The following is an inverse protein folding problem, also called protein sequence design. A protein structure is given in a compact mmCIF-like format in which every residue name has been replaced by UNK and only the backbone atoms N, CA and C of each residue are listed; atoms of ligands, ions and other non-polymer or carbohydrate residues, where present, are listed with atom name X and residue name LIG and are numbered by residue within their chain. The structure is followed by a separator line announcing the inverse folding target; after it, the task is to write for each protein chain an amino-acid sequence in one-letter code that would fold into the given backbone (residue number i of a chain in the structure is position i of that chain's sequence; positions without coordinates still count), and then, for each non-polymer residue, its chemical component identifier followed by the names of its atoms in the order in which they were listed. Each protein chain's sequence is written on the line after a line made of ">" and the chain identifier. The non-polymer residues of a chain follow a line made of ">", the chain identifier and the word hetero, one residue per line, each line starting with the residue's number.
data_IF_171401017445
#
_entry.id   IF_171401017445
#
_cell.length_a   1.000
_cell.length_b   1.000
_cell.length_c   1.000
_cell.angle_alpha   90.00
_cell.angle_beta   90.00
_cell.angle_gamma   90.00
#
_symmetry.space_group_name_H-M   'P 1'
#
loop_
_entity.id
_entity.type
_entity.pdbx_description
1 polymer ?
#
# COMPACT_ATOMS: atom_id res chain seq x y z
N UNK A 1 -1.35 -5.28 -6.70
CA UNK A 1 -2.16 -6.23 -6.07
C UNK A 1 -1.43 -7.41 -6.66
N UNK A 2 -1.53 -8.98 -6.23
CA UNK A 2 -1.32 -9.99 -6.64
C UNK A 2 -1.16 -10.94 -5.94
N UNK A 3 -1.05 -12.30 -5.71
CA UNK A 3 -0.63 -13.30 -4.67
C UNK A 3 0.57 -12.80 -4.57
N UNK A 4 0.77 -13.92 -3.07
CA UNK A 4 1.71 -14.10 -2.38
C UNK A 4 2.81 -14.75 -3.07
N UNK A 5 4.20 -14.22 -2.88
CA UNK A 5 5.05 -14.50 -4.21
C UNK A 5 5.06 -13.93 -5.59
N UNK A 6 4.46 -12.79 -5.76
CA UNK A 6 3.96 -12.51 -7.22
C UNK A 6 5.04 -11.42 -7.36
N UNK A 7 5.99 -10.67 -6.40
CA UNK A 7 7.37 -9.57 -6.47
C UNK A 7 6.62 -8.50 -6.32
N UNK A 8 5.57 -8.04 -5.77
CA UNK A 8 4.96 -6.82 -5.18
C UNK A 8 5.79 -5.71 -4.37
N UNK A 9 6.59 -6.59 -3.20
CA UNK A 9 7.61 -5.65 -2.54
C UNK A 9 8.78 -5.77 -3.32
N UNK A 10 9.40 -6.45 -4.01
CA UNK A 10 10.48 -6.57 -5.00
C UNK A 10 10.05 -5.12 -5.98
N UNK A 11 8.92 -5.12 -6.65
CA UNK A 11 9.09 -3.75 -7.78
C UNK A 11 8.86 -2.53 -6.89
N UNK A 12 8.17 -2.49 -5.38
CA UNK A 12 8.39 -1.23 -4.64
C UNK A 12 9.45 -0.76 -4.21
N UNK A 13 10.52 -1.87 -3.58
CA UNK A 13 11.78 -1.95 -3.27
C UNK A 13 13.01 -1.33 -4.65
N UNK A 14 12.86 -1.83 -5.65
CA UNK A 14 12.99 -0.95 -6.84
C UNK A 14 12.23 0.40 -7.52
N UNK A 15 11.07 0.59 -6.94
CA UNK A 15 10.78 2.07 -7.36
C UNK A 15 11.31 3.02 -6.19
N UNK A 16 11.46 2.39 -5.23
CA UNK A 16 11.76 3.22 -4.10
C UNK A 16 13.34 3.25 -3.74
N UNK A 17 14.41 2.40 -5.20
CA UNK A 17 15.66 2.29 -4.51
C UNK A 17 15.91 2.18 -3.28
N UNK A 18 15.26 1.04 -2.15
CA UNK A 18 15.69 0.31 -1.45
C UNK A 18 16.02 -0.22 -1.46
N UNK A 19 16.71 -1.57 -0.45
CA UNK A 19 17.38 -3.32 -0.53
C UNK A 19 17.42 -3.67 -1.84
N UNK A 20 18.11 -2.94 -3.05
CA UNK A 20 18.21 -3.22 -4.03
C UNK A 20 19.91 -4.02 -3.88
N UNK A 21 20.73 -4.24 -2.76
CA UNK A 21 22.18 -4.95 -3.05
C UNK A 21 22.24 -6.03 -3.16
N UNK A 22 20.90 -6.84 -3.51
CA UNK A 22 20.64 -8.69 -3.79
C UNK A 22 19.90 -8.53 -4.92
N UNK A 23 19.84 -7.85 -5.65
CA UNK A 23 19.01 -7.50 -7.10
C UNK A 23 19.81 -7.02 -8.06
N UNK A 24 19.57 -7.35 -9.07
CA UNK A 24 19.93 -7.45 -10.78
C UNK A 24 18.77 -6.45 -11.14
N UNK A 25 18.83 -5.14 -11.30
CA UNK A 25 18.08 -4.07 -11.50
C UNK A 25 18.34 -3.74 -13.55
N UNK A 26 17.37 -4.01 -13.99
CA UNK A 26 17.16 -3.59 -15.73
C UNK A 26 16.36 -2.56 -16.05
N UNK A 27 16.21 -1.54 -16.54
CA UNK A 27 15.18 -0.54 -16.89
C UNK A 27 15.80 1.21 -16.08
N UNK A 28 14.76 1.60 -16.57
CA UNK A 28 14.92 3.40 -15.69
C UNK A 28 13.61 3.70 -15.24
N UNK A 29 13.83 4.25 -13.91
CA UNK A 29 13.08 4.61 -13.14
C UNK A 29 12.70 6.31 -13.45
N UNK A 30 11.90 6.68 -13.52
CA UNK A 30 11.48 8.23 -13.97
C UNK A 30 10.56 8.99 -12.70
N UNK A 31 11.07 9.80 -12.54
CA UNK A 31 9.92 10.78 -11.93
C UNK A 31 9.92 11.97 -12.37
N UNK A 32 8.72 12.64 -12.79
CA UNK A 32 8.27 13.86 -13.47
C UNK A 32 9.27 13.80 -14.89
N UNK A 33 9.30 12.50 -15.44
CA UNK A 33 10.06 12.81 -16.49
C UNK A 33 12.10 12.55 -16.72
N UNK A 34 12.11 12.65 -15.26
CA UNK A 34 13.54 12.66 -14.80
C UNK A 34 14.25 11.19 -14.39
N UNK A 35 15.12 10.55 -15.11
CA UNK A 35 15.69 9.36 -14.26
C UNK A 35 16.12 10.05 -13.06
N UNK A 36 15.80 9.11 -12.30
CA UNK A 36 16.35 9.66 -10.52
C UNK A 36 17.61 8.34 -10.24
N UNK A 37 18.28 9.24 -9.49
CA UNK A 37 19.94 7.88 -8.92
C UNK A 37 18.81 7.45 -7.69
N UNK A 38 19.57 6.47 -7.07
CA UNK A 38 18.29 5.85 -5.90
C UNK A 38 18.39 6.87 -4.60
N UNK A 39 19.63 7.87 -4.47
CA UNK A 39 19.39 8.72 -3.29
C UNK A 39 18.32 10.02 -3.42
N UNK A 40 18.65 10.20 -4.98
CA UNK A 40 17.21 11.03 -5.09
C UNK A 40 15.87 10.67 -4.82
N UNK A 41 15.98 9.26 -4.99
CA UNK A 41 14.23 8.65 -5.04
C UNK A 41 14.07 8.20 -3.34
N UNK A 42 15.32 7.85 -2.72
CA UNK A 42 14.90 7.54 -1.19
C UNK A 42 14.21 8.96 -0.61
N UNK A 43 14.93 10.28 -0.55
CA UNK A 43 14.83 11.31 0.11
C UNK A 43 12.94 11.94 -0.55
N UNK A 44 13.04 11.77 -1.84
CA UNK A 44 11.46 11.77 -2.18
C UNK A 44 10.55 11.09 -2.55
N UNK A 45 10.66 9.64 -1.71
CA UNK A 45 9.39 8.73 -1.54
C UNK A 45 9.99 8.82 0.23
N UNK A 46 8.72 8.16 0.74
CA UNK A 46 8.39 7.52 2.19
C UNK A 46 7.78 6.01 2.02
N UNK A 47 8.38 4.99 2.98
CA UNK A 47 7.90 3.96 3.14
C UNK A 47 7.82 3.22 4.64
N UNK A 48 6.35 2.63 4.84
CA UNK A 48 6.12 2.37 5.86
C UNK A 48 6.61 0.60 5.76
N UNK A 49 7.71 0.45 6.69
CA UNK A 49 7.60 -1.23 7.27
C UNK A 49 6.82 -1.63 7.53
N UNK A 50 6.80 -3.29 7.31
CA UNK A 50 6.06 -4.00 7.78
C UNK A 50 5.97 -3.83 9.52
N UNK A 51 7.32 -3.62 10.12
CA UNK A 51 7.36 -3.59 11.47
C UNK A 51 7.63 -2.63 12.01
N UNK A 52 7.01 -1.90 12.83
CA UNK A 52 7.43 -0.49 13.69
C UNK A 52 8.14 -0.44 14.67
N UNK A 53 9.42 0.11 14.46
CA UNK A 53 10.57 0.33 15.93
C UNK A 53 10.13 1.26 16.70
N UNK A 54 8.96 1.24 17.37
CA UNK A 54 8.55 2.28 18.83
C UNK A 54 9.40 2.35 19.87
N UNK A 55 9.47 3.64 20.58
CA UNK A 55 10.11 3.67 21.51
C UNK A 55 9.52 3.49 23.15
N UNK A 56 9.58 2.22 23.61
CA UNK A 56 8.21 1.73 24.60
C UNK A 56 7.91 2.42 25.58
N UNK A 57 8.42 3.62 25.84
CA UNK A 57 9.12 4.48 27.09
C UNK A 57 8.03 6.18 26.44
N UNK A 58 7.82 6.28 25.70
CA UNK A 58 6.91 7.69 24.82
C UNK A 58 5.61 7.78 24.69
N UNK A 59 4.71 8.04 25.10
CA UNK A 59 3.37 8.30 24.82
C UNK A 59 3.21 8.40 23.79
N UNK A 60 1.62 8.29 22.88
CA UNK A 60 1.47 8.52 21.54
C UNK A 60 1.40 9.28 21.36
N UNK A 61 1.17 10.71 22.21
CA UNK A 61 1.15 12.06 21.58
C UNK A 61 2.63 12.60 21.47
N UNK A 62 3.77 12.34 22.71
CA UNK A 62 5.12 12.30 22.74
C UNK A 62 5.80 12.10 21.25
N UNK A 63 5.16 10.31 21.02
CA UNK A 63 5.99 9.84 19.83
C UNK A 63 5.54 11.14 18.52
N UNK A 64 4.23 11.06 18.43
CA UNK A 64 3.80 11.95 16.98
C UNK A 64 4.31 13.57 17.52
N UNK A 65 4.80 13.83 18.20
CA UNK A 65 5.16 15.65 18.60
C UNK A 65 6.78 14.95 18.09
N UNK A 66 7.40 14.65 18.59
CA UNK A 66 8.50 14.07 18.49
C UNK A 66 9.12 13.76 17.02
N UNK A 67 8.38 13.20 16.24
CA UNK A 67 8.46 12.61 14.52
C UNK A 67 8.17 13.97 13.75
N UNK A 68 6.99 15.13 14.31
CA UNK A 68 6.45 16.27 13.55
C UNK A 68 7.96 17.15 14.17
N UNK A 69 8.35 17.04 14.53
CA UNK A 69 9.68 18.06 14.80
C UNK A 69 11.13 17.75 13.71
N UNK A 70 10.88 16.57 13.97
CA UNK A 70 12.04 16.00 13.32
C UNK A 70 12.23 15.66 11.20
N UNK A 71 10.54 15.42 11.06
CA UNK A 71 10.35 14.63 9.86
C UNK A 71 9.75 15.62 8.64
N UNK A 72 8.81 16.76 9.48
CA UNK A 72 7.61 18.25 8.89
C UNK A 72 9.06 19.01 8.33
N UNK A 73 8.73 19.67 7.45
CA UNK A 73 9.52 20.97 7.06
C UNK A 73 9.84 21.79 7.76
N UNK A 74 10.61 22.34 8.48
CA UNK A 74 11.00 23.54 8.49
C UNK A 74 10.30 24.47 8.61
N UNK A 75 9.56 24.79 7.28
CA UNK A 75 8.22 25.86 7.23
C UNK A 75 7.32 26.06 8.02
N UNK A 76 6.91 24.79 8.66
CA UNK A 76 6.03 24.73 10.06
C UNK A 76 6.24 24.89 11.11
N UNK A 77 5.50 26.06 11.42
CA UNK A 77 5.98 26.85 13.09
C UNK A 77 5.53 25.35 14.09
N UNK A 78 6.45 25.49 15.55
CA UNK A 78 5.68 24.48 16.38
C UNK A 78 3.94 24.26 17.02
N UNK A 79 3.68 25.54 16.70
CA UNK A 79 2.08 25.68 16.58
C UNK A 79 1.73 24.85 15.66
N UNK A 80 1.34 24.89 14.41
CA UNK A 80 1.02 24.32 13.13
C UNK A 80 1.70 22.88 12.62
N UNK A 81 2.84 22.39 13.76
CA UNK A 81 3.30 20.82 13.47
C UNK A 81 2.20 20.59 15.28
N UNK A 82 1.68 20.53 16.15
CA UNK A 82 1.19 20.49 17.35
C UNK A 82 -0.12 20.76 16.32
N UNK A 83 -0.72 21.48 16.04
CA UNK A 83 -1.97 21.49 15.51
C UNK A 83 -2.32 20.04 14.93
N UNK A 84 -1.53 19.25 13.55
CA UNK A 84 -1.10 18.98 12.87
C UNK A 84 -1.43 17.42 13.84
N UNK A 85 -0.68 17.22 15.06
CA UNK A 85 -0.35 16.66 15.99
C UNK A 85 -1.97 15.77 16.48
N UNK A 86 -2.43 17.12 16.86
CA UNK A 86 -3.35 17.17 17.32
C UNK A 86 -5.01 16.44 16.08
N UNK A 87 -4.97 17.17 15.07
CA UNK A 87 -5.62 16.37 13.97
C UNK A 87 -5.19 14.76 13.36
N UNK A 88 -3.94 14.37 13.36
CA UNK A 88 -3.73 12.98 13.40
C UNK A 88 -4.21 11.93 14.47
N UNK A 89 -4.43 12.58 15.54
CA UNK A 89 -4.82 11.88 16.85
C UNK A 89 -6.11 11.61 17.05
N UNK A 90 -7.28 12.42 16.53
CA UNK A 90 -8.37 12.46 16.07
C UNK A 90 -8.33 11.58 15.30
N UNK A 91 -8.26 11.93 13.16
CA UNK A 91 -8.29 10.77 12.46
C UNK A 91 -8.19 9.72 12.77
N UNK A 92 -7.22 9.05 13.25
CA UNK A 92 -6.49 7.62 13.78
C UNK A 92 -7.34 7.16 15.02
N UNK A 93 -8.20 7.84 15.50
CA UNK A 93 -9.22 7.68 16.70
C UNK A 93 -7.75 6.86 17.79
N UNK A 94 -7.06 8.03 17.96
CA UNK A 94 -5.72 7.78 19.02
C UNK A 94 -6.04 8.59 20.44
N UNK A 95 -6.91 9.52 20.10
CA UNK A 95 -7.02 10.17 21.33
C UNK A 95 -7.43 9.92 22.81
N UNK A 96 -8.19 8.52 22.82
CA UNK A 96 -8.15 7.76 24.12
C UNK A 96 -7.07 7.67 24.69
N UNK A 97 -6.09 6.82 23.60
CA UNK A 97 -4.69 6.70 24.02
C UNK A 97 -3.37 7.47 24.36
N UNK A 98 -3.91 8.49 24.24
CA UNK A 98 -2.99 9.47 23.42
C UNK A 98 -1.89 10.22 24.28
N UNK A 99 -1.98 9.86 25.99
CA UNK A 99 -1.00 9.59 26.65
C UNK A 99 -0.61 8.54 27.02
N UNK A 100 -1.08 7.53 26.92
CA UNK A 100 -0.67 5.92 27.24
C UNK A 100 0.94 5.59 26.74
N UNK A 101 1.79 5.14 27.14
CA UNK A 101 2.86 4.88 26.81
C UNK A 101 2.89 3.44 25.77
N UNK A 102 3.22 3.21 24.84
CA UNK A 102 3.05 3.23 23.82
C UNK A 102 3.96 1.13 24.26
N UNK A 103 4.39 1.02 25.06
CA UNK A 103 5.04 0.06 25.60
C UNK A 103 5.44 -1.14 24.74
N UNK A 104 5.78 -2.24 25.24
CA UNK A 104 6.72 -3.35 23.91
C UNK A 104 6.32 -4.73 25.01
N UNK A 105 7.26 -6.04 24.07
CA UNK A 105 6.86 -6.95 24.32
C UNK A 105 6.93 -7.84 25.50
N UNK A 106 8.00 -7.13 26.56
CA UNK A 106 9.02 -7.66 27.50
C UNK A 106 8.41 -6.92 28.89
N UNK A 107 8.14 -6.10 29.25
CA UNK A 107 7.86 -5.26 30.55
C UNK A 107 6.77 -4.34 31.38
N UNK A 108 6.31 -3.87 29.71
CA UNK A 108 5.21 -3.15 30.42
C UNK A 108 3.93 -3.08 29.10
N UNK A 109 2.42 -3.31 29.82
CA UNK A 109 1.42 -3.06 28.99
C UNK A 109 0.99 -2.14 28.48
N UNK A 110 1.39 -1.65 26.83
CA UNK A 110 1.05 -0.19 26.47
C UNK A 110 -0.24 0.06 26.04
N UNK A 111 0.11 0.27 24.53
CA UNK A 111 -1.73 0.12 23.73
C UNK A 111 -1.52 -0.91 23.18
N UNK A 112 -2.60 -1.33 22.55
CA UNK A 112 -2.95 -2.50 21.68
C UNK A 112 -2.59 -2.42 20.55
N UNK A 113 -2.31 -3.44 19.86
CA UNK A 113 -1.42 -3.91 18.70
C UNK A 113 -2.07 -3.04 17.31
N UNK A 114 -3.43 -2.40 17.57
CA UNK A 114 -3.93 -2.43 16.62
C UNK A 114 -3.69 -0.43 16.50
N UNK A 115 -4.13 0.02 17.84
CA UNK A 115 -3.52 1.03 18.35
C UNK A 115 -2.41 1.62 17.49
N UNK A 116 -1.30 0.39 17.87
CA UNK A 116 0.21 0.77 17.33
C UNK A 116 0.30 0.87 16.09
N UNK A 117 -0.65 0.15 15.09
CA UNK A 117 -0.80 0.36 13.49
C UNK A 117 -0.84 1.16 13.51
N UNK A 118 -2.19 1.78 13.73
CA UNK A 118 -2.53 3.46 13.82
C UNK A 118 -1.58 4.57 13.94
N UNK A 119 -0.89 4.56 15.43
CA UNK A 119 -0.03 5.40 15.18
C UNK A 119 1.37 5.17 14.65
N UNK A 120 1.60 3.83 13.76
CA UNK A 120 2.47 4.16 12.68
C UNK A 120 2.02 4.91 11.37
N UNK A 121 0.98 4.35 10.99
CA UNK A 121 0.17 5.07 9.88
C UNK A 121 0.09 7.04 10.45
N UNK A 122 -0.08 7.20 11.31
CA UNK A 122 -0.06 8.64 11.78
C UNK A 122 0.99 9.35 11.70
N UNK A 123 2.48 8.45 12.45
CA UNK A 123 3.88 8.92 12.59
C UNK A 123 4.30 9.27 10.86
N UNK A 124 4.20 8.31 9.76
CA UNK A 124 4.51 8.23 8.22
C UNK A 124 3.85 9.41 7.85
N UNK A 125 2.39 9.44 7.91
CA UNK A 125 1.55 10.80 7.40
C UNK A 125 2.25 11.97 7.87
N UNK A 126 2.95 12.14 8.86
CA UNK A 126 3.99 13.47 9.00
C UNK A 126 5.09 14.10 8.32
N UNK A 127 5.55 12.88 7.60
CA UNK A 127 6.87 13.09 6.71
C UNK A 127 5.91 13.28 4.80
N UNK A 128 4.43 12.88 4.94
CA UNK A 128 3.90 13.36 3.36
C UNK A 128 4.32 12.43 2.64
N UNK A 129 4.04 11.17 2.73
CA UNK A 129 4.71 9.67 1.94
C UNK A 129 3.91 9.93 0.35
N UNK A 130 5.05 9.74 -0.92
CA UNK A 130 4.10 8.80 -1.79
C UNK A 130 4.58 7.85 -2.17
N UNK A 131 4.59 6.72 -0.88
CA UNK A 131 4.17 5.18 -1.68
C UNK A 131 4.36 4.77 0.05
N UNK A 132 3.46 3.51 -0.27
CA UNK A 132 3.09 2.78 1.05
C UNK A 132 3.24 1.40 0.74
N UNK A 133 4.31 1.01 1.53
CA UNK A 133 4.19 -0.83 1.46
C UNK A 133 3.16 -1.56 2.11
N UNK A 134 2.13 -2.27 1.94
CA UNK A 134 0.96 -2.93 2.91
C UNK A 134 0.46 -2.11 3.70
N UNK A 135 0.09 -0.78 3.54
CA UNK A 135 -0.74 0.09 4.52
C UNK A 135 -2.08 -0.22 5.21
N UNK A 136 -2.54 -1.78 5.12
CA UNK A 136 -3.68 -2.30 5.15
C UNK A 136 -3.16 -3.32 5.96
N UNK A 137 -2.64 -4.07 6.21
CA UNK A 137 -1.82 -5.61 6.68
C UNK A 137 -2.10 -5.85 8.01
N UNK A 138 -3.06 -6.76 8.27
CA UNK A 138 -3.31 -6.94 9.89
C UNK A 138 -4.14 -5.94 9.98
N UNK A 139 -4.56 -4.71 9.71
CA UNK A 139 -5.75 -4.28 10.42
C UNK A 139 -7.50 -5.06 9.91
N UNK A 140 -8.39 -4.65 10.77
CA UNK A 140 -10.13 -4.77 10.45
C UNK A 140 -10.28 -3.79 9.30
N UNK A 141 -11.43 -4.04 8.64
CA UNK A 141 -11.70 -3.63 7.54
C UNK A 141 -12.00 -2.31 7.61
N UNK A 142 -13.18 -1.85 8.73
CA UNK A 142 -13.17 -0.41 8.84
C UNK A 142 -11.46 0.64 9.03
N UNK A 143 -10.81 0.18 9.80
CA UNK A 143 -9.34 0.90 9.67
C UNK A 143 -8.64 0.75 8.57
N UNK A 144 -8.79 -0.86 7.84
CA UNK A 144 -8.53 -0.52 6.41
C UNK A 144 -8.57 0.69 5.62
N UNK A 145 -10.15 0.39 5.74
CA UNK A 145 -10.89 1.66 5.09
C UNK A 145 -10.90 2.91 4.93
N UNK A 146 -10.66 3.60 6.59
CA UNK A 146 -10.22 4.91 6.78
C UNK A 146 -8.80 5.17 6.45
N UNK A 147 -7.57 4.14 6.22
CA UNK A 147 -6.44 4.36 5.35
C UNK A 147 -6.82 4.99 4.26
N UNK A 148 -7.23 3.81 3.51
CA UNK A 148 -7.30 4.10 2.26
C UNK A 148 -7.84 5.34 1.73
N UNK A 149 -9.07 5.49 2.71
CA UNK A 149 -9.94 7.10 2.53
C UNK A 149 -8.58 7.92 2.68
N UNK A 150 -8.12 8.17 3.67
CA UNK A 150 -6.82 9.25 4.29
C UNK A 150 -6.16 9.14 2.70
N UNK A 151 -5.19 7.77 2.50
CA UNK A 151 -4.57 7.74 1.30
C UNK A 151 -5.18 8.85 -0.03
N UNK A 152 -6.30 8.31 -0.43
CA UNK A 152 -7.21 9.10 -1.68
C UNK A 152 -7.24 10.16 -1.79
N UNK A 153 -7.82 11.09 -0.09
CA UNK A 153 -7.77 11.81 -0.06
C UNK A 153 -6.43 13.20 -0.42
N UNK A 154 -5.08 12.25 -0.02
CA UNK A 154 -3.58 12.92 -0.10
C UNK A 154 -3.12 13.04 -1.59
N UNK A 155 -4.23 11.90 -2.59
CA UNK A 155 -3.78 11.76 -3.73
C UNK A 155 -4.87 12.71 -4.37
N UNK A 156 -5.80 13.39 -4.13
CA UNK A 156 -6.47 14.40 -4.44
C UNK A 156 -6.16 15.45 -3.94
N UNK A 157 -5.09 16.13 -3.32
CA UNK A 157 -4.85 16.73 -2.91
C UNK A 157 -2.91 16.85 -3.71
N UNK A 158 -3.27 16.35 -5.12
CA UNK A 158 -2.07 16.60 -5.94
C UNK A 158 -0.61 14.99 -6.07
N UNK A 159 -0.85 14.65 -4.91
CA UNK A 159 0.41 13.42 -4.75
C UNK A 159 0.34 12.10 -5.20
N UNK A 160 1.07 11.80 -5.89
CA UNK A 160 0.66 10.71 -6.13
C UNK A 160 1.11 9.40 -5.13
N UNK A 161 0.22 8.89 -4.85
CA UNK A 161 0.23 7.52 -4.05
C UNK A 161 0.38 6.26 -4.87
N UNK A 162 0.80 5.25 -4.54
CA UNK A 162 1.49 3.96 -4.77
C UNK A 162 1.30 3.12 -3.76
N UNK A 163 0.53 2.43 -3.89
CA UNK A 163 0.60 1.21 -2.15
C UNK A 163 0.01 -0.04 -2.85
N UNK A 164 0.41 -1.15 -1.96
CA UNK A 164 0.27 -2.66 -2.22
C UNK A 164 -0.98 -3.08 -1.10
N UNK A 165 -1.64 -3.83 -1.30
CA UNK A 165 -2.82 -4.58 -0.80
C UNK A 165 -2.61 -5.77 -0.75
N UNK A 166 -2.52 -6.52 0.64
CA UNK A 166 -2.56 -7.97 1.04
C UNK A 166 -4.29 -8.24 1.42
N UNK A 167 -4.82 -9.78 1.11
CA UNK A 167 -6.31 -9.47 0.76
C UNK A 167 -7.01 -9.42 2.36
N UNK A 168 -8.33 -9.07 2.04
CA UNK A 168 -8.99 -9.04 3.35
C UNK A 168 -9.91 -10.22 2.97
N UNK A 169 -9.97 -11.43 3.03
CA UNK A 169 -10.49 -12.62 2.39
C UNK A 169 -11.58 -13.04 3.17
N UNK A 170 -12.31 -11.92 3.82
CA UNK A 170 -13.46 -12.02 4.34
C UNK A 170 -14.78 -11.19 5.15
N UNK A 171 -14.97 -10.20 3.65
CA UNK A 171 -16.14 -9.25 3.93
C UNK A 171 -15.96 -8.21 2.45
N UNK A 172 -17.04 -7.42 1.97
CA UNK A 172 -17.26 -7.19 0.62
C UNK A 172 -15.97 -6.09 0.66
N UNK A 173 -14.82 -6.36 0.34
CA UNK A 173 -13.67 -5.60 -0.36
C UNK A 173 -13.88 -5.11 -1.67
N UNK A 174 -15.38 -4.69 -1.53
CA UNK A 174 -15.91 -3.75 -3.05
C UNK A 174 -15.30 -2.22 -2.60
N UNK A 175 -15.75 -1.91 -1.91
CA UNK A 175 -15.50 -0.51 -1.25
C UNK A 175 -14.32 -0.02 -1.14
N UNK A 176 -13.04 -0.82 -0.67
CA UNK A 176 -12.08 -0.41 -0.94
C UNK A 176 -11.26 -0.41 -2.03
N UNK A 177 -11.62 -1.55 -2.89
CA UNK A 177 -11.70 -1.91 -4.70
C UNK A 177 -11.68 -0.35 -4.87
N UNK A 178 -13.01 -0.38 -4.69
CA UNK A 178 -13.72 1.27 -5.79
C UNK A 178 -12.87 2.34 -5.16
N UNK A 179 -11.75 2.72 -4.38
CA UNK A 179 -11.44 3.95 -3.89
C UNK A 179 -9.64 3.96 -4.97
N UNK A 180 -9.47 2.75 -5.40
CA UNK A 180 -8.81 3.17 -6.48
C UNK A 180 -8.49 3.62 -7.77
N UNK A 181 -7.82 4.16 -8.42
CA UNK A 181 -7.99 4.73 -9.38
C UNK A 181 -7.31 4.04 -10.42
N UNK A 182 -6.37 3.22 -10.72
CA UNK A 182 -5.19 2.75 -11.20
C UNK A 182 -5.23 1.24 -10.05
N UNK A 183 -5.31 0.00 -10.71
CA UNK A 183 -4.68 -0.93 -10.28
C UNK A 183 -3.13 -1.80 -10.89
N UNK A 184 -2.60 -2.17 -10.49
CA UNK A 184 -1.22 -2.87 -11.31
C UNK A 184 -1.61 -4.47 -10.25
N UNK A 185 -1.97 -5.28 -12.10
CA UNK A 185 -1.81 -6.73 -11.39
C UNK A 185 -0.61 -7.21 -11.86
N UNK A 186 -0.07 -8.49 -10.31
CA UNK A 186 1.22 -8.57 -10.70
C UNK A 186 1.02 -10.69 -10.56
N UNK A 187 1.67 -11.37 -11.44
CA UNK A 187 1.66 -12.39 -10.95
C UNK A 187 3.45 -13.42 -11.36
N UNK A 188 4.25 -13.70 -10.58
CA UNK A 188 5.24 -14.38 -10.46
C UNK A 188 6.40 -13.19 -11.42
N UNK A 189 6.38 -11.93 -10.84
CA UNK A 189 7.10 -11.58 -11.15
C UNK A 189 6.92 -10.16 -12.33
N UNK A 190 5.50 -10.51 -13.03
CA UNK A 190 4.95 -9.97 -13.88
C UNK A 190 4.25 -8.92 -13.83
N UNK A 191 4.30 -8.38 -15.14
CA UNK A 191 2.52 -7.26 -15.11
C UNK A 191 1.16 -7.95 -15.87
N UNK A 192 0.45 -8.86 -15.01
CA UNK A 192 -0.94 -9.32 -15.69
C UNK A 192 -2.20 -8.40 -16.11
N UNK A 193 -1.76 -6.68 -15.42
CA UNK A 193 -2.68 -5.57 -16.22
C UNK A 193 -2.09 -4.61 -15.26
N UNK A 194 -2.78 -3.73 -16.13
CA UNK A 194 -2.41 -1.92 -15.54
C UNK A 194 -3.40 -0.84 -16.18
N UNK A 195 -3.70 -0.85 -15.50
CA UNK A 195 -5.57 0.08 -15.86
C UNK A 195 -6.20 0.55 -14.80
N UNK A 196 -7.57 1.41 -15.21
CA UNK A 196 -8.52 1.93 -13.90
C UNK A 196 -9.29 0.28 -13.85
N UNK A 197 -10.02 0.34 -12.75
CA UNK A 197 -11.04 -0.89 -12.20
C UNK A 197 -11.78 -0.63 -13.41
N UNK A 198 -12.22 0.12 -13.76
CA UNK A 198 -13.54 -0.38 -15.27
C UNK A 198 -12.64 -1.02 -16.62
N UNK A 199 -11.75 -0.62 -16.79
CA UNK A 199 -10.70 -1.02 -17.79
C UNK A 199 -10.80 -2.92 -17.37
N UNK A 200 -9.96 -3.21 -16.29
CA UNK A 200 -9.78 -4.24 -15.75
C UNK A 200 -11.31 -5.20 -15.94
N UNK A 201 -11.77 -4.80 -15.28
CA UNK A 201 -13.59 -5.53 -16.31
C UNK A 201 -13.40 -5.83 -17.39
N UNK A 202 -13.55 -4.86 -18.47
CA UNK A 202 -13.27 -5.15 -19.98
C UNK A 202 -12.13 -6.14 -20.27
N UNK A 203 -11.10 -6.11 -19.93
CA UNK A 203 -10.03 -6.55 -19.87
C UNK A 203 -10.76 -8.27 -19.50
N UNK A 204 -10.56 -8.44 -18.52
CA UNK A 204 -11.06 -9.82 -17.95
C UNK A 204 -12.04 -10.84 -18.69
N UNK A 205 -13.54 -10.01 -18.95
CA UNK A 205 -14.27 -10.51 -19.52
C UNK A 205 -13.44 -10.92 -21.11
N UNK A 206 -12.83 -9.65 -21.57
CA UNK A 206 -12.77 -10.03 -23.07
C UNK A 206 -11.78 -12.06 -23.27
N UNK A 207 -11.15 -11.96 -22.05
CA UNK A 207 -10.35 -13.28 -22.26
C UNK A 207 -11.20 -14.42 -21.28
N UNK A 208 -12.79 -14.08 -21.22
CA UNK A 208 -13.67 -15.25 -20.47
C UNK A 208 -13.75 -15.07 -18.98
N UNK A 209 -12.90 -14.49 -18.36
CA UNK A 209 -13.33 -14.40 -16.71
C UNK A 209 -14.28 -13.50 -16.48
N UNK A 210 -15.45 -14.40 -16.02
CA UNK A 210 -16.84 -13.15 -15.46
C UNK A 210 -17.23 -13.52 -14.11
N UNK A 211 -16.74 -12.48 -13.57
CA UNK A 211 -16.92 -12.24 -11.88
C UNK A 211 -18.26 -12.99 -11.65
N UNK A 212 -18.33 -13.61 -10.59
CA UNK A 212 -19.76 -13.99 -10.17
C UNK A 212 -20.36 -12.59 -9.23
N UNK A 213 -21.77 -12.61 -9.49
CA UNK A 213 -22.57 -11.07 -8.16
C UNK A 213 -22.31 -11.21 -7.64
N UNK A 214 -21.61 -12.11 -6.44
CA UNK A 214 -21.71 -12.05 -4.87
C UNK A 214 -19.73 -12.32 -5.14
N UNK A 215 -19.03 -12.17 -6.04
CA UNK A 215 -17.57 -12.24 -5.44
C UNK A 215 -16.99 -10.98 -5.84
N UNK A 216 -15.83 -10.61 -5.04
CA UNK A 216 -14.71 -9.53 -5.09
C UNK A 216 -14.12 -9.31 -6.37
N UNK A 217 -13.72 -8.66 -6.95
CA UNK A 217 -13.43 -8.79 -8.31
C UNK A 217 -11.85 -8.65 -7.83
N UNK A 218 -11.51 -8.20 -7.06
CA UNK A 218 -9.77 -7.92 -7.15
C UNK A 218 -9.45 -9.78 -6.56
N UNK A 219 -10.07 -10.18 -5.34
CA UNK A 219 -10.14 -11.54 -4.70
C UNK A 219 -10.42 -12.29 -6.32
N UNK A 220 -11.16 -12.31 -6.91
CA UNK A 220 -10.99 -13.04 -8.34
C UNK A 220 -10.00 -13.07 -9.21
N UNK A 221 -9.97 -11.75 -9.81
CA UNK A 221 -8.39 -11.49 -10.66
C UNK A 221 -6.99 -12.49 -9.98
N UNK A 222 -6.99 -11.92 -8.54
CA UNK A 222 -5.80 -12.68 -7.97
C UNK A 222 -5.97 -13.90 -7.54
N UNK A 223 -7.18 -14.80 -7.98
CA UNK A 223 -7.55 -16.21 -7.47
C UNK A 223 -7.14 -16.88 -9.13
N UNK A 224 -7.63 -16.27 -10.59
CA UNK A 224 -6.99 -16.46 -11.52
C UNK A 224 -6.12 -16.76 -11.80
N UNK A 225 -4.85 -15.31 -11.10
CA UNK A 225 -3.84 -15.32 -11.63
C UNK A 225 -2.61 -16.21 -10.39
N UNK A 226 -3.11 -16.39 -9.35
CA UNK A 226 -2.56 -17.12 -8.09
C UNK A 226 -2.73 -18.66 -7.66
N UNK A 227 -1.76 -19.05 -7.65
CA UNK A 227 -1.62 -20.39 -6.67
C UNK A 227 -2.53 -20.75 -5.75
N UNK A 228 -3.84 -21.34 -5.67
CA UNK A 228 -4.30 -21.57 -4.31
C UNK A 228 -5.97 -22.13 -4.87
N UNK A 229 -5.90 -23.43 -4.43
CA UNK A 229 -6.84 -24.80 -3.69
C UNK A 229 -8.50 -24.52 -4.53
N UNK A 230 -8.29 -23.93 -5.51
CA UNK A 230 -9.39 -24.32 -6.33
C UNK A 230 -9.60 -24.98 -7.77
N UNK A 231 -8.07 -24.95 -8.39
CA UNK A 231 -7.78 -24.86 -9.85
C UNK A 231 -6.56 -25.62 -9.81
N UNK A 232 -6.82 -26.77 -10.67
CA UNK A 232 -5.96 -27.60 -11.00
C UNK A 232 -4.53 -26.70 -11.36
N UNK A 233 -3.70 -27.31 -11.33
CA UNK A 233 -2.43 -26.67 -11.62
C UNK A 233 -2.21 -26.22 -13.48
N UNK A 234 -3.15 -27.12 -14.59
CA UNK A 234 -2.98 -26.72 -15.62
C UNK A 234 -4.15 -25.81 -15.99
N UNK A 235 -5.13 -25.35 -15.34
CA UNK A 235 -5.81 -24.46 -15.64
C UNK A 235 -5.05 -23.02 -15.36
N UNK A 236 -4.68 -23.04 -14.31
CA UNK A 236 -3.73 -21.83 -13.47
C UNK A 236 -2.97 -21.39 -14.40
N UNK A 237 -1.92 -21.94 -15.18
CA UNK A 237 -1.01 -21.65 -16.10
C UNK A 237 -1.47 -21.40 -17.27
N UNK A 238 -2.50 -21.74 -17.73
CA UNK A 238 -3.40 -21.50 -18.73
C UNK A 238 -3.70 -20.50 -18.76
N UNK A 239 -4.33 -20.34 -17.76
CA UNK A 239 -4.91 -18.53 -17.45
C UNK A 239 -3.65 -17.48 -17.49
N UNK A 240 -3.13 -17.81 -16.43
CA UNK A 240 -2.12 -16.97 -16.61
C UNK A 240 -0.78 -16.75 -17.88
N UNK A 241 -0.83 -17.70 -18.44
CA UNK A 241 -0.34 -17.22 -20.03
C UNK A 241 -0.88 -16.75 -20.67
N UNK A 242 -2.23 -17.23 -20.90
CA UNK A 242 -3.27 -16.13 -21.63
C UNK A 242 -3.47 -14.94 -21.52
N UNK A 243 -3.62 -14.54 -19.93
CA UNK A 243 -3.53 -13.32 -19.54
C UNK A 243 -2.31 -12.23 -19.71
N UNK A 244 -1.07 -13.24 -19.30
CA UNK A 244 0.45 -12.18 -19.91
C UNK A 244 0.76 -11.93 -21.30
N UNK A 245 0.39 -12.95 -21.80
CA UNK A 245 0.31 -12.42 -23.67
C UNK A 245 0.03 -12.29 -24.16
N UNK A 246 -1.13 -11.44 -23.39
CA UNK A 246 -2.18 -10.57 -24.06
C UNK A 246 -1.71 -9.44 -24.00
N UNK A 247 -0.70 -8.93 -22.70
CA UNK A 247 -0.37 -7.84 -22.73
C UNK A 247 0.93 -7.98 -23.43
N UNK A 248 1.96 -8.66 -23.60
CA UNK A 248 2.96 -8.59 -24.17
C UNK A 248 2.82 -8.43 -25.90
N UNK A 249 1.47 -8.74 -26.33
CA UNK A 249 1.20 -7.97 -27.85
C UNK A 249 1.00 -6.77 -27.93
N UNK A 250 1.16 -6.13 -28.63
CA UNK A 250 1.46 -4.61 -28.95
C UNK A 250 0.08 -4.74 -29.50
N UNK A 251 -0.55 -3.44 -28.64
CA UNK A 251 -2.47 -3.42 -29.31
C UNK A 251 -1.76 -2.68 -30.62
N UNK A 252 -1.63 -2.85 -32.01
CA UNK A 252 -1.29 -1.94 -32.98
C UNK A 252 -3.04 -1.86 -32.90
N UNK A 253 -3.11 -0.55 -32.47
CA UNK A 253 -4.80 0.25 -32.65
C UNK A 253 -4.73 0.99 -34.24
N UNK A 254 -5.68 0.31 -35.42
CA UNK A 254 -5.74 0.98 -36.35
C UNK A 254 -6.68 2.17 -36.10
#
# INVERSE_FOLDING_TARGET
>A
MGASGAGKTTLLNVLTARNLSKLSVKGVVLLNGQAVSGENMVSKSSYIEQHDLFHSLLTVREHLVFQSLLRMDTSFTRDQKSALVDQLLIKFNLSKCMDTQIGGDFEFKGISGGEMKRLSFASEILSNPSLFDEPTTGLDSFMAQNIVQTLKTMASEGRTIVCTIHQPSSQPSSQVFALFDHILLMADGRVAFMGTTETAKHFFSSLGFVCPKNCNLSDYYIKELGYGSSITSNNYEENRIKVISRMETPIINH
#
